data_IF_049573377654
#
_entry.id   IF_049573377654
#
_cell.length_a   1.000
_cell.length_b   1.000
_cell.length_c   1.000
_cell.angle_alpha   90.00
_cell.angle_beta   90.00
_cell.angle_gamma   90.00
#
_symmetry.space_group_name_H-M   'P 1'
#
loop_
_entity.id
_entity.type
_entity.pdbx_description
1 polymer ?
#
# COMPACT_ATOMS: atom_id res chain seq x y z
N UNK A 1 -8.28 18.79 -16.03
CA UNK A 1 -9.49 18.02 -16.82
C UNK A 1 -8.45 16.79 -17.39
N UNK A 2 -7.28 17.40 -18.08
CA UNK A 2 -6.81 15.92 -19.21
C UNK A 2 -6.16 15.13 -18.67
N UNK A 3 -5.62 15.25 -17.52
CA UNK A 3 -4.57 14.22 -16.96
C UNK A 3 -5.21 13.15 -16.84
N UNK A 4 -6.76 12.95 -16.07
CA UNK A 4 -7.67 11.69 -15.35
C UNK A 4 -8.11 10.70 -17.03
N UNK A 5 -8.40 11.08 -17.45
CA UNK A 5 -8.74 10.90 -18.84
C UNK A 5 -7.47 9.98 -20.00
N UNK A 6 -6.19 11.14 -19.75
CA UNK A 6 -5.05 10.48 -20.16
C UNK A 6 -4.76 8.83 -19.47
N UNK A 7 -4.64 9.40 -18.04
CA UNK A 7 -4.71 7.71 -17.28
C UNK A 7 -5.57 6.80 -17.33
N UNK A 8 -7.04 7.00 -17.58
CA UNK A 8 -7.95 5.96 -17.65
C UNK A 8 -7.73 5.71 -19.17
N UNK A 9 -6.79 6.17 -20.31
CA UNK A 9 -6.52 5.69 -21.43
C UNK A 9 -5.09 4.47 -21.23
N UNK A 10 -4.39 5.21 -20.53
CA UNK A 10 -2.97 4.33 -20.40
C UNK A 10 -3.56 3.05 -19.27
N UNK A 11 -4.22 3.00 -18.45
CA UNK A 11 -4.87 2.25 -17.62
C UNK A 11 -5.40 1.08 -18.82
N UNK A 12 -6.22 1.62 -19.70
CA UNK A 12 -7.16 0.86 -20.88
C UNK A 12 -6.43 0.14 -21.56
N UNK A 13 -4.96 0.43 -22.00
CA UNK A 13 -3.90 -0.31 -22.83
C UNK A 13 -3.49 -1.15 -22.15
N UNK A 14 -3.03 -0.92 -20.57
CA UNK A 14 -2.96 -2.05 -19.94
C UNK A 14 -3.10 -3.24 -19.91
N UNK A 15 -4.88 -2.72 -19.06
CA UNK A 15 -5.97 -3.78 -19.31
C UNK A 15 -5.95 -4.40 -20.50
N UNK A 16 -6.46 -3.69 -21.45
CA UNK A 16 -6.61 -4.69 -22.64
C UNK A 16 -5.20 -5.30 -23.39
N UNK A 17 -3.90 -5.22 -23.12
CA UNK A 17 -2.74 -6.16 -23.72
C UNK A 17 -2.47 -7.11 -22.66
N UNK A 18 -2.90 -7.42 -20.93
CA UNK A 18 -3.06 -8.05 -20.57
C UNK A 18 -4.02 -9.00 -20.19
N UNK A 19 -4.81 -9.11 -20.10
CA UNK A 19 -6.44 -9.45 -20.00
C UNK A 19 -7.23 -9.99 -21.36
N UNK A 20 -7.31 -10.83 -21.34
CA UNK A 20 -7.98 -11.59 -22.81
C UNK A 20 -9.92 -10.85 -22.11
N UNK A 21 -10.09 -10.90 -20.63
CA UNK A 21 -11.75 -10.62 -20.54
C UNK A 21 -11.08 -10.69 -18.88
N UNK A 22 -11.50 -9.37 -18.58
CA UNK A 22 -12.57 -8.64 -17.18
C UNK A 22 -13.75 -8.59 -16.86
N UNK A 23 -14.59 -9.94 -16.22
CA UNK A 23 -15.48 -9.38 -15.77
C UNK A 23 -15.77 -8.93 -14.39
N UNK A 24 -17.06 -8.03 -14.96
CA UNK A 24 -18.10 -6.94 -13.53
C UNK A 24 -19.48 -7.84 -12.88
N UNK A 25 -18.96 -8.03 -11.95
CA UNK A 25 -20.68 -8.00 -11.33
C UNK A 25 -20.97 -7.63 -10.11
N UNK A 26 -22.16 -7.38 -10.15
CA UNK A 26 -22.51 -6.77 -9.12
C UNK A 26 -22.21 -4.98 -9.06
N UNK A 27 -22.09 -4.47 -10.17
CA UNK A 27 -21.59 -3.37 -10.19
C UNK A 27 -22.48 -2.24 -9.95
N UNK A 28 -23.96 -2.44 -9.92
CA UNK A 28 -25.45 -2.04 -9.53
C UNK A 28 -25.63 -1.77 -8.19
N UNK A 29 -24.50 -2.45 -7.30
CA UNK A 29 -24.40 -2.00 -5.67
C UNK A 29 -23.49 -0.78 -5.60
N UNK A 30 -23.05 -0.79 -6.44
CA UNK A 30 -21.89 0.51 -5.89
C UNK A 30 -22.70 1.94 -6.35
N UNK A 31 -22.66 2.87 -4.96
CA UNK A 31 -23.44 3.88 -4.71
C UNK A 31 -23.36 4.81 -5.43
N UNK A 32 -23.96 5.37 -6.17
CA UNK A 32 -23.78 6.38 -7.48
C UNK A 32 -23.03 8.01 -6.84
N UNK A 33 -23.49 7.98 -5.53
CA UNK A 33 -23.11 9.11 -4.87
C UNK A 33 -23.09 9.07 -3.75
N UNK A 34 -22.26 9.92 -2.84
CA UNK A 34 -22.23 9.99 -1.06
C UNK A 34 -20.53 9.45 -0.99
N UNK A 35 -20.47 9.30 -0.04
CA UNK A 35 -19.23 9.04 0.99
C UNK A 35 -19.10 7.12 0.81
N UNK A 36 -18.50 6.90 0.07
CA UNK A 36 -17.91 5.14 0.09
C UNK A 36 -16.91 5.13 0.21
N UNK A 37 -16.70 3.99 1.18
CA UNK A 37 -15.75 2.81 0.68
C UNK A 37 -15.78 2.20 -0.12
N UNK A 38 -15.08 1.81 -0.51
CA UNK A 38 -14.40 0.62 -1.60
C UNK A 38 -13.40 -0.45 -1.13
N UNK A 39 -13.82 -2.14 -0.56
CA UNK A 39 -13.30 -2.47 0.07
C UNK A 39 -12.58 -3.24 -1.02
N UNK A 40 -10.92 -3.45 -1.45
CA UNK A 40 -10.85 -4.45 -2.39
C UNK A 40 -10.33 -6.12 -1.68
N UNK A 41 -10.96 -7.10 -1.88
CA UNK A 41 -10.03 -8.57 -1.81
C UNK A 41 -10.74 -9.09 -2.78
N UNK A 42 -10.10 -10.42 -2.96
CA UNK A 42 -8.52 -10.67 -2.35
C UNK A 42 -7.18 -10.16 -2.81
N UNK A 43 -6.62 -9.14 -2.17
CA UNK A 43 -5.23 -8.40 -2.82
C UNK A 43 -4.39 -9.39 -2.85
N UNK A 44 -3.95 -9.61 -4.53
CA UNK A 44 -3.63 -10.35 -4.89
C UNK A 44 -2.08 -9.64 -5.11
N UNK A 45 -1.85 -8.30 -6.12
CA UNK A 45 -1.44 -7.28 -6.63
C UNK A 45 -1.98 -5.75 -6.25
N UNK A 46 -0.75 -5.29 -5.62
CA UNK A 46 -1.18 -3.94 -5.38
C UNK A 46 -1.51 -2.94 -6.47
N UNK A 47 -0.44 -3.24 -7.38
CA UNK A 47 -0.92 -2.30 -8.80
C UNK A 47 -2.48 -2.17 -9.76
N UNK A 48 -2.34 -3.92 -10.08
CA UNK A 48 -3.28 -4.30 -10.50
C UNK A 48 -4.40 -3.86 -9.86
N UNK A 49 -4.94 -4.41 -8.79
CA UNK A 49 -5.87 -4.43 -7.80
C UNK A 49 -6.41 -2.97 -8.19
N UNK A 50 -5.38 -2.03 -7.89
CA UNK A 50 -6.01 -0.61 -7.56
C UNK A 50 -6.46 -0.03 -9.12
N UNK A 51 -5.73 -0.52 -10.15
CA UNK A 51 -5.61 -0.26 -11.69
C UNK A 51 -7.06 -0.89 -12.09
N UNK A 52 -7.84 -1.69 -11.84
CA UNK A 52 -8.66 -2.88 -12.22
C UNK A 52 -10.15 -1.90 -11.70
N UNK A 53 -9.89 -1.40 -10.23
CA UNK A 53 -10.86 -0.94 -9.73
C UNK A 53 -11.05 0.53 -9.94
N UNK A 54 -10.34 1.68 -10.17
CA UNK A 54 -10.36 2.57 -10.67
C UNK A 54 -11.19 2.35 -11.61
N UNK A 55 -10.54 1.57 -13.03
CA UNK A 55 -10.92 1.67 -14.16
C UNK A 55 -12.41 1.07 -14.21
N UNK A 56 -12.90 0.25 -13.04
CA UNK A 56 -14.08 -0.39 -13.47
C UNK A 56 -15.21 -0.14 -12.54
N UNK A 57 -14.76 1.24 -11.62
CA UNK A 57 -15.70 2.39 -10.80
C UNK A 57 -16.44 3.10 -11.65
N UNK A 58 -14.95 3.70 -12.22
CA UNK A 58 -15.33 5.18 -13.32
C UNK A 58 -16.43 4.67 -14.43
N UNK A 59 -16.56 2.90 -15.07
CA UNK A 59 -16.89 3.26 -16.33
C UNK A 59 -18.64 2.68 -16.02
N UNK A 60 -18.48 1.56 -14.83
CA UNK A 60 -20.07 1.39 -14.25
C UNK A 60 -21.18 2.32 -13.07
N UNK A 61 -19.97 3.28 -13.35
CA UNK A 61 -20.50 4.02 -12.14
C UNK A 61 -20.90 5.82 -13.40
N UNK A 62 -20.60 5.91 -14.40
CA UNK A 62 -20.85 7.01 -15.54
C UNK A 62 -20.12 8.06 -14.94
N UNK A 63 -18.79 7.75 -14.15
CA UNK A 63 -17.52 8.57 -14.08
C UNK A 63 -17.57 8.73 -12.62
N UNK A 64 -17.63 7.85 -11.82
CA UNK A 64 -17.30 7.70 -10.40
C UNK A 64 -15.57 7.50 -10.02
N UNK A 65 -15.35 8.34 -9.64
CA UNK A 65 -13.48 8.20 -9.15
C UNK A 65 -13.14 7.69 -7.93
N UNK A 66 -12.76 6.65 -8.03
CA UNK A 66 -11.80 6.39 -6.76
C UNK A 66 -10.82 6.19 -6.80
N UNK A 67 -10.19 7.04 -5.31
CA UNK A 67 -9.29 7.33 -5.27
C UNK A 67 -8.68 6.03 -4.01
N UNK A 68 -7.75 5.57 -3.82
CA UNK A 68 -6.84 5.01 -3.04
C UNK A 68 -5.90 4.47 -2.07
N UNK A 69 -5.45 4.44 -0.91
CA UNK A 69 -5.02 4.23 0.29
C UNK A 69 -3.26 4.12 -0.20
N UNK A 70 -2.27 4.80 -0.24
CA UNK A 70 -1.15 3.45 -0.43
C UNK A 70 -0.08 3.63 0.77
N UNK A 71 0.81 3.34 0.82
CA UNK A 71 2.22 3.63 1.72
C UNK A 71 2.74 4.59 0.98
N UNK A 72 3.15 5.55 1.77
CA UNK A 72 3.73 6.67 1.37
C UNK A 72 5.10 6.45 0.94
N UNK A 73 6.16 5.41 1.23
CA UNK A 73 6.91 5.16 0.61
C UNK A 73 6.86 5.00 -0.68
N UNK A 74 6.10 4.44 -1.38
CA UNK A 74 5.57 4.41 -2.49
C UNK A 74 5.30 5.14 -3.48
N UNK A 75 4.39 6.40 -2.55
CA UNK A 75 4.30 8.00 -3.38
C UNK A 75 5.31 8.86 -3.43
N UNK A 76 6.59 8.10 -2.69
CA UNK A 76 7.71 9.28 -2.59
C UNK A 76 8.27 8.63 -3.71
N UNK A 77 8.61 7.70 -4.67
CA UNK A 77 9.22 7.40 -5.28
C UNK A 77 9.02 7.89 -7.19
N UNK A 78 9.43 8.17 -7.75
CA UNK A 78 9.59 9.42 -9.11
C UNK A 78 8.37 8.65 -10.03
N UNK A 79 8.51 7.17 -10.64
CA UNK A 79 7.54 6.67 -11.47
C UNK A 79 6.47 6.26 -10.79
N UNK A 80 5.75 5.65 -9.70
CA UNK A 80 5.13 5.02 -9.32
C UNK A 80 4.45 6.25 -8.25
N UNK A 81 5.10 7.32 -7.89
CA UNK A 81 4.52 8.03 -7.24
C UNK A 81 4.00 9.44 -8.00
N UNK A 82 4.20 9.18 -9.09
CA UNK A 82 3.98 9.99 -10.13
C UNK A 82 2.27 9.56 -10.83
N UNK A 83 2.49 7.87 -11.10
CA UNK A 83 1.12 7.65 -11.23
C UNK A 83 0.05 7.62 -10.13
N UNK A 84 0.45 7.28 -8.83
CA UNK A 84 -0.42 7.63 -7.50
C UNK A 84 -0.77 8.65 -7.81
N UNK A 85 -0.16 9.56 -7.96
CA UNK A 85 -0.79 11.17 -7.66
C UNK A 85 -1.66 11.85 -8.86
N UNK A 86 -1.44 10.60 -10.37
CA UNK A 86 -2.71 11.07 -11.47
C UNK A 86 -3.71 10.58 -10.50
N UNK A 87 -3.39 8.79 -9.90
CA UNK A 87 -4.65 8.45 -9.70
C UNK A 87 -5.29 8.82 -8.58
N UNK A 88 -5.25 10.44 -8.11
CA UNK A 88 -5.40 10.80 -6.44
C UNK A 88 -5.10 10.33 -5.31
N UNK A 89 -4.37 9.40 -5.25
CA UNK A 89 -3.89 8.43 -3.78
C UNK A 89 -3.78 9.11 -3.07
N UNK A 90 -4.15 8.72 -1.78
CA UNK A 90 -3.75 9.32 -0.15
C UNK A 90 -2.67 8.65 0.08
N UNK A 91 -1.12 8.96 0.71
CA UNK A 91 -0.74 8.16 1.21
C UNK A 91 -0.58 8.22 2.84
N UNK A 92 -0.37 7.04 3.03
CA UNK A 92 -0.50 6.87 4.66
C UNK A 92 1.26 6.30 4.99
N UNK A 93 1.42 6.95 5.94
CA UNK A 93 2.91 7.04 6.66
C UNK A 93 2.73 5.39 7.48
N UNK A 94 3.63 4.76 7.82
CA UNK A 94 3.67 3.45 8.63
C UNK A 94 4.52 3.28 9.47
N UNK A 95 4.70 2.95 10.94
CA UNK A 95 5.43 2.63 12.13
C UNK A 95 7.05 2.45 10.82
N UNK A 96 6.97 1.12 10.41
CA UNK A 96 7.60 0.13 9.13
C UNK A 96 8.35 1.53 8.79
N UNK A 97 7.70 2.29 7.98
CA UNK A 97 8.32 3.16 6.61
C UNK A 97 9.35 3.84 7.62
N UNK A 98 9.18 4.70 8.97
CA UNK A 98 9.25 5.39 9.04
C UNK A 98 11.13 4.51 10.55
N UNK A 99 11.35 3.67 9.86
CA UNK A 99 12.52 2.78 10.91
C UNK A 99 13.68 3.32 10.58
N UNK A 100 14.70 3.87 11.38
CA UNK A 100 15.81 4.21 11.14
C UNK A 100 16.82 3.76 11.23
N UNK A 101 17.92 3.23 10.82
CA UNK A 101 19.23 2.30 11.27
C UNK A 101 19.80 3.20 12.46
N UNK A 102 19.73 2.40 13.63
CA UNK A 102 20.32 3.00 14.63
C UNK A 102 21.37 2.23 15.72
N UNK A 103 21.05 1.23 15.28
CA UNK A 103 22.40 0.49 16.16
C UNK A 103 23.01 -0.50 15.44
N UNK A 104 24.67 -0.82 15.46
CA UNK A 104 25.27 -2.12 14.93
C UNK A 104 25.16 -3.40 16.16
N UNK A 105 24.64 -4.15 15.73
CA UNK A 105 24.48 -5.29 16.40
C UNK A 105 23.75 -6.54 15.79
N UNK A 106 22.70 -7.54 16.90
CA UNK A 106 22.10 -8.61 16.61
C UNK A 106 21.11 -8.25 17.68
N UNK A 107 19.45 -8.96 17.38
CA UNK A 107 18.90 -9.10 18.24
C UNK A 107 18.11 -10.50 17.73
N UNK A 108 18.26 -11.53 19.53
CA UNK A 108 17.85 -12.68 18.97
C UNK A 108 16.40 -12.51 20.13
N UNK A 109 15.03 -13.11 20.28
CA UNK A 109 14.34 -13.65 21.03
C UNK A 109 15.29 -14.78 21.96
N UNK A 110 14.85 -14.41 23.52
CA UNK A 110 15.67 -14.86 24.60
C UNK A 110 15.35 -16.16 24.75
N UNK A 111 14.13 -15.84 25.01
CA UNK A 111 13.51 -17.84 25.06
C UNK A 111 11.74 -17.82 24.03
N UNK A 112 11.59 -17.85 22.61
CA UNK A 112 10.41 -17.69 22.62
C UNK A 112 9.40 -18.90 22.29
N UNK A 113 9.50 -19.69 23.22
CA UNK A 113 8.81 -20.41 23.98
C UNK A 113 7.73 -20.33 24.90
N UNK A 114 8.71 -19.72 25.89
CA UNK A 114 8.40 -19.48 27.58
C UNK A 114 7.53 -17.44 27.25
N UNK A 115 8.70 -16.81 26.50
CA UNK A 115 8.02 -15.36 26.37
C UNK A 115 8.21 -15.02 24.95
N UNK A 116 8.05 -14.52 24.06
CA UNK A 116 7.54 -14.22 22.54
C UNK A 116 8.19 -12.74 22.67
N UNK A 117 7.95 -12.30 23.91
CA UNK A 117 7.75 -10.61 23.83
C UNK A 117 9.62 -10.22 24.19
N UNK A 118 10.55 -11.41 24.59
CA UNK A 118 11.24 -10.73 25.04
C UNK A 118 12.38 -10.96 24.19
N UNK A 119 13.09 -9.68 23.62
CA UNK A 119 14.10 -9.74 22.72
C UNK A 119 15.60 -9.38 23.58
N UNK A 120 16.59 -10.48 23.28
CA UNK A 120 17.98 -10.18 24.07
C UNK A 120 18.94 -9.63 23.01
N UNK A 121 19.84 -8.35 22.97
CA UNK A 121 20.30 -7.39 21.88
C UNK A 121 21.93 -7.91 22.11
N UNK A 122 22.81 -8.32 21.21
CA UNK A 122 24.14 -8.51 21.41
C UNK A 122 25.04 -6.96 21.18
N UNK A 123 25.58 -6.51 21.92
CA UNK A 123 26.22 -4.99 21.38
C UNK A 123 25.46 -4.21 20.96
N UNK A 124 23.99 -4.13 21.36
CA UNK A 124 22.91 -3.31 20.77
C UNK A 124 23.09 -2.33 22.26
N UNK A 125 22.19 -1.02 22.08
CA UNK A 125 22.07 0.19 22.87
C UNK A 125 20.44 0.47 23.42
N UNK A 126 19.31 -0.34 23.26
CA UNK A 126 18.31 0.00 22.69
C UNK A 126 17.67 0.79 24.23
N UNK A 127 18.25 1.06 25.25
CA UNK A 127 17.92 2.06 26.37
C UNK A 127 18.50 3.61 25.96
N UNK A 128 19.26 3.53 25.07
CA UNK A 128 19.76 5.29 24.43
C UNK A 128 19.03 5.15 23.08
N UNK A 129 18.87 4.08 22.11
CA UNK A 129 19.16 4.38 20.61
C UNK A 129 17.52 4.15 20.14
N UNK A 130 16.42 3.38 21.57
CA UNK A 130 14.87 3.19 20.99
C UNK A 130 14.31 3.91 21.47
N UNK A 131 13.03 4.51 21.17
CA UNK A 131 11.96 5.09 22.06
C UNK A 131 11.46 3.50 22.52
N UNK A 132 10.76 4.07 23.87
CA UNK A 132 9.36 3.34 24.71
C UNK A 132 8.58 3.37 23.89
N UNK A 133 7.86 1.47 23.73
CA UNK A 133 6.60 1.33 22.42
C UNK A 133 6.52 2.43 21.40
N UNK A 134 8.26 1.78 21.10
CA UNK A 134 8.43 1.88 19.27
C UNK A 134 8.49 0.52 18.61
N UNK A 135 8.33 0.35 17.73
CA UNK A 135 8.82 -0.61 16.69
C UNK A 135 9.83 -1.32 16.94
N UNK A 136 10.13 -2.28 16.45
CA UNK A 136 11.96 -2.76 16.40
C UNK A 136 11.71 -3.18 15.10
N UNK A 137 12.55 -3.16 14.08
CA UNK A 137 12.48 -4.08 12.90
C UNK A 137 14.04 -4.34 12.31
N UNK A 138 13.82 -5.30 11.81
CA UNK A 138 15.13 -5.75 11.29
C UNK A 138 15.58 -5.13 9.65
N UNK A 139 16.77 -5.25 9.27
CA UNK A 139 17.27 -4.58 8.13
C UNK A 139 16.51 -5.34 6.71
N UNK A 140 16.42 -4.50 5.52
CA UNK A 140 15.70 -5.08 4.55
C UNK A 140 14.14 -5.64 4.38
N UNK A 141 13.70 -5.43 5.10
CA UNK A 141 11.77 -5.65 5.77
C UNK A 141 11.95 -7.22 6.20
N UNK A 142 12.99 -7.68 6.52
CA UNK A 142 13.02 -9.42 6.86
C UNK A 142 12.20 -9.29 7.99
N UNK A 143 11.61 -8.64 8.94
CA UNK A 143 10.32 -8.75 9.92
C UNK A 143 10.48 -7.33 10.43
N UNK A 144 9.03 -7.01 11.17
CA UNK A 144 9.39 -6.14 12.47
C UNK A 144 8.08 -6.72 13.61
#
# INVERSE_FOLDING_TARGET
MIGRELFLWLIEVVIYTFFREVQVRGSYNIPKSGATIIVIAPHANQFLDAILTIYNVYRNTNGRWCAFVEAAVSFRRLVVGFLSRCAGALPVERAQDLLEYKDQGEITFEDYDSDPTLIKGINTHFTKTCMVKGLIGLPNSLGN
#
